data_IF_562857019346
#
_entry.id   IF_562857019346
#
_cell.length_a   1.000
_cell.length_b   1.000
_cell.length_c   1.000
_cell.angle_alpha   90.00
_cell.angle_beta   90.00
_cell.angle_gamma   90.00
#
_symmetry.space_group_name_H-M   'P 1'
#
loop_
_entity.id
_entity.type
_entity.pdbx_description
1 polymer ?
#
# COMPACT_ATOMS: atom_id res chain seq x y z
N UNK A 1 -7.72 50.16 1.60
CA UNK A 1 -6.38 49.87 2.71
C UNK A 1 -7.13 48.35 2.85
N UNK A 2 -5.93 47.73 2.40
CA UNK A 2 -5.85 46.25 2.97
C UNK A 2 -6.02 45.64 4.46
N UNK A 3 -6.91 45.03 4.60
CA UNK A 3 -7.47 44.93 5.84
C UNK A 3 -5.82 44.11 6.60
N UNK A 4 -5.60 44.16 8.02
CA UNK A 4 -4.79 43.52 8.64
C UNK A 4 -5.48 42.71 9.91
N UNK A 5 -4.23 41.95 9.87
CA UNK A 5 -4.55 41.35 11.21
C UNK A 5 -3.34 41.16 11.94
N UNK A 6 -3.55 41.59 13.49
CA UNK A 6 -2.18 41.81 14.20
C UNK A 6 -1.39 42.49 13.59
N UNK A 7 -1.27 43.11 12.86
CA UNK A 7 -0.76 44.25 12.05
C UNK A 7 0.19 43.38 11.08
N UNK A 8 -0.38 42.36 10.29
CA UNK A 8 0.12 41.96 9.27
C UNK A 8 -1.09 41.77 8.23
N UNK A 9 -0.93 42.50 6.87
CA UNK A 9 -1.58 42.33 5.89
C UNK A 9 -2.41 41.10 5.57
N UNK A 10 -3.78 40.99 5.91
CA UNK A 10 -4.60 39.84 5.70
C UNK A 10 -4.33 38.66 5.12
N UNK A 11 -3.61 39.16 3.70
CA UNK A 11 -3.69 37.85 2.68
C UNK A 11 -2.69 37.34 3.04
N UNK A 12 -1.55 38.44 3.12
CA UNK A 12 -0.13 37.03 3.80
C UNK A 12 -0.34 36.41 5.41
N UNK A 13 -1.45 36.88 6.16
CA UNK A 13 -1.75 36.55 7.02
C UNK A 13 -2.74 34.96 7.19
N UNK A 14 -3.23 34.90 5.62
CA UNK A 14 -4.23 33.73 5.53
C UNK A 14 -2.90 32.98 4.87
N UNK A 15 -2.32 33.18 3.97
CA UNK A 15 -1.23 32.15 3.01
C UNK A 15 -0.36 31.54 4.92
N UNK A 16 0.25 32.26 5.55
CA UNK A 16 1.09 32.21 6.75
C UNK A 16 0.19 30.62 7.64
N UNK A 17 -0.81 31.31 7.37
CA UNK A 17 -1.88 30.67 8.71
C UNK A 17 -2.40 28.83 7.92
N UNK A 18 -2.35 28.62 6.89
CA UNK A 18 -2.85 28.23 6.15
C UNK A 18 -1.68 27.46 5.25
N UNK A 19 -1.02 27.59 4.03
CA UNK A 19 0.06 27.00 3.75
C UNK A 19 0.97 26.26 4.26
N UNK A 20 1.23 27.18 5.43
CA UNK A 20 2.94 26.87 6.13
C UNK A 20 2.22 25.87 7.22
N UNK A 21 1.45 25.09 7.75
CA UNK A 21 0.82 24.32 8.36
C UNK A 21 0.60 22.68 7.74
N UNK A 22 -0.20 23.51 6.38
CA UNK A 22 -0.55 22.02 5.51
C UNK A 22 0.86 21.34 5.10
N UNK A 23 1.48 22.73 4.41
CA UNK A 23 3.11 21.72 3.87
C UNK A 23 3.87 21.09 4.84
N UNK A 24 3.40 21.61 6.35
CA UNK A 24 4.82 21.10 7.35
C UNK A 24 4.25 19.91 7.35
N UNK A 25 2.94 19.99 7.69
CA UNK A 25 2.46 18.21 8.07
C UNK A 25 2.60 17.53 6.66
N UNK A 26 2.01 17.60 5.90
CA UNK A 26 2.83 16.99 4.96
C UNK A 26 3.83 16.46 4.43
N UNK A 27 5.51 17.46 4.61
CA UNK A 27 6.91 17.04 4.99
C UNK A 27 6.91 16.20 6.18
N UNK A 28 6.04 16.62 7.29
CA UNK A 28 6.15 15.67 8.60
C UNK A 28 5.87 14.22 8.07
N UNK A 29 5.03 14.10 7.37
CA UNK A 29 4.06 12.77 6.98
C UNK A 29 4.78 11.67 6.31
N UNK A 30 5.26 12.51 5.34
CA UNK A 30 6.23 11.80 4.31
C UNK A 30 7.59 11.34 5.02
N UNK A 31 8.43 12.65 5.52
CA UNK A 31 9.48 12.16 6.47
C UNK A 31 9.15 11.09 7.59
N UNK A 32 7.85 10.57 7.60
CA UNK A 32 7.63 9.55 8.66
C UNK A 32 7.07 8.15 8.13
N UNK A 33 7.00 8.31 6.83
CA UNK A 33 6.46 7.11 5.83
C UNK A 33 7.61 7.11 4.54
N UNK A 34 8.27 8.11 4.30
CA UNK A 34 9.28 7.26 3.30
C UNK A 34 10.37 7.27 4.31
N UNK A 35 11.44 5.97 3.38
CA UNK A 35 12.91 5.75 4.00
C UNK A 35 13.74 6.91 3.90
N UNK A 36 14.06 7.78 4.45
CA UNK A 36 14.86 8.91 3.71
C UNK A 36 16.36 8.71 3.80
N UNK A 37 17.14 8.91 2.93
CA UNK A 37 18.77 8.64 2.91
C UNK A 37 18.92 9.95 3.66
N UNK A 38 18.51 11.18 3.37
CA UNK A 38 19.47 11.97 4.65
C UNK A 38 18.26 12.73 4.96
N UNK A 39 18.00 12.76 5.89
CA UNK A 39 16.41 13.33 6.47
C UNK A 39 16.90 14.66 6.99
N UNK A 40 17.83 15.47 7.23
CA UNK A 40 18.31 16.60 7.32
C UNK A 40 18.24 17.60 6.03
N UNK A 41 18.88 16.34 4.44
CA UNK A 41 19.10 17.89 3.47
C UNK A 41 17.46 17.85 3.10
N UNK A 42 16.43 16.58 3.70
CA UNK A 42 15.35 16.95 3.15
C UNK A 42 14.36 17.59 3.93
N UNK A 43 14.74 18.00 5.11
CA UNK A 43 13.70 19.04 5.58
C UNK A 43 14.39 20.38 5.35
N UNK A 44 15.70 20.60 5.29
CA UNK A 44 16.56 22.01 4.49
C UNK A 44 15.44 22.52 3.04
N UNK A 45 15.84 21.27 2.07
CA UNK A 45 14.90 21.32 1.01
C UNK A 45 14.04 21.83 0.97
N UNK A 46 13.02 20.92 1.69
CA UNK A 46 11.65 21.19 1.99
C UNK A 46 10.76 22.49 2.65
N UNK A 47 11.45 23.02 3.48
CA UNK A 47 11.41 24.54 4.19
C UNK A 47 11.90 25.58 3.02
N UNK A 48 13.21 25.18 2.54
CA UNK A 48 13.70 25.98 1.91
C UNK A 48 12.47 26.58 0.66
N UNK A 49 12.22 25.47 0.17
CA UNK A 49 10.97 25.50 -0.98
C UNK A 49 9.92 25.85 -0.66
N UNK A 50 9.31 25.79 0.54
CA UNK A 50 7.83 26.22 1.21
C UNK A 50 8.41 27.86 1.30
N UNK A 51 9.84 28.70 1.49
CA UNK A 51 9.44 29.47 1.96
C UNK A 51 9.72 30.38 0.97
N UNK A 52 10.57 29.75 -0.41
CA UNK A 52 10.52 30.25 -1.64
C UNK A 52 9.21 30.59 -2.02
N UNK A 53 8.11 29.63 -2.04
CA UNK A 53 6.84 29.38 -2.59
C UNK A 53 6.44 30.40 -1.91
N UNK A 54 6.23 31.11 -1.13
CA UNK A 54 5.39 31.98 -0.10
C UNK A 54 5.81 33.14 -0.46
N UNK A 55 7.49 33.45 -0.96
CA UNK A 55 7.54 34.64 -1.38
C UNK A 55 7.30 34.73 -3.02
N UNK A 56 7.00 33.95 -3.55
CA UNK A 56 6.66 34.26 -4.96
C UNK A 56 5.68 34.42 -5.09
N UNK A 57 4.44 33.79 -4.42
CA UNK A 57 3.26 33.40 -4.69
C UNK A 57 2.78 34.91 -5.02
N UNK A 58 2.79 35.97 -4.19
CA UNK A 58 2.73 36.94 -4.89
C UNK A 58 2.89 37.69 -6.42
N UNK A 59 3.95 36.97 -6.83
CA UNK A 59 4.37 37.56 -7.95
C UNK A 59 4.12 36.50 -9.17
N UNK A 60 3.71 35.29 -8.71
CA UNK A 60 3.13 34.21 -9.90
C UNK A 60 1.75 34.49 -10.62
N UNK A 61 1.93 34.43 -12.18
CA UNK A 61 0.63 34.08 -12.37
C UNK A 61 0.04 32.62 -11.75
N UNK A 62 -1.69 32.98 -11.77
CA UNK A 62 -2.31 31.77 -11.07
C UNK A 62 -2.16 30.55 -11.42
N UNK A 63 -1.50 30.33 -12.47
CA UNK A 63 -1.28 29.18 -13.72
C UNK A 63 0.01 28.70 -12.94
N UNK A 64 0.89 29.40 -12.61
CA UNK A 64 1.58 28.75 -12.06
C UNK A 64 2.40 28.39 -10.50
N UNK A 65 0.95 28.44 -9.41
CA UNK A 65 0.73 27.94 -8.15
C UNK A 65 0.98 26.26 -8.32
N UNK A 66 0.06 25.84 -9.35
CA UNK A 66 -0.19 24.23 -9.33
C UNK A 66 1.16 23.65 -9.76
N UNK A 67 1.32 24.60 -10.75
CA UNK A 67 3.75 24.11 -11.02
C UNK A 67 4.64 23.88 -9.64
N UNK A 68 4.26 24.87 -9.02
CA UNK A 68 5.20 25.30 -8.05
C UNK A 68 4.52 24.00 -6.76
N UNK A 69 3.31 23.76 -6.41
CA UNK A 69 2.95 22.88 -5.54
C UNK A 69 3.30 20.97 -5.90
N UNK A 70 2.94 21.12 -7.12
CA UNK A 70 3.59 20.01 -7.86
C UNK A 70 4.98 19.68 -7.51
N UNK A 71 6.26 21.01 -7.77
CA UNK A 71 7.91 21.19 -7.05
C UNK A 71 8.06 20.60 -6.01
N UNK A 72 7.14 21.41 -5.29
CA UNK A 72 7.20 20.86 -3.71
C UNK A 72 6.88 19.34 -3.15
N UNK A 73 5.97 18.89 -3.88
CA UNK A 73 5.66 17.18 -3.78
C UNK A 73 6.68 16.50 -4.13
N UNK A 74 6.99 16.75 -5.31
CA UNK A 74 7.94 15.98 -5.83
C UNK A 74 9.64 16.04 -5.34
N UNK A 75 10.15 16.93 -4.83
CA UNK A 75 11.36 17.20 -4.27
C UNK A 75 11.35 16.03 -3.01
N UNK A 76 10.74 16.01 -2.31
CA UNK A 76 10.64 15.04 -1.48
C UNK A 76 11.13 13.40 -1.93
N UNK A 77 11.04 13.18 -3.42
CA UNK A 77 11.27 11.99 -4.17
C UNK A 77 12.15 11.46 -4.31
N UNK A 78 13.27 12.31 -4.28
CA UNK A 78 14.80 12.19 -4.85
C UNK A 78 15.09 11.78 -3.41
N UNK A 79 14.58 12.46 -2.29
CA UNK A 79 15.30 12.33 -1.03
C UNK A 79 14.94 10.75 -0.18
N UNK A 80 13.96 10.19 -0.46
CA UNK A 80 13.62 8.79 -0.29
C UNK A 80 14.61 7.41 -0.60
N UNK A 81 14.41 6.12 0.07
CA UNK A 81 15.06 4.88 -0.85
C UNK A 81 13.84 4.27 -0.88
N UNK A 82 14.36 3.05 -1.80
CA UNK A 82 13.18 2.28 -2.21
C UNK A 82 12.74 2.15 -3.59
N UNK A 83 12.08 2.09 -4.45
CA UNK A 83 11.24 1.89 -5.41
C UNK A 83 10.81 3.16 -6.18
N UNK A 84 11.21 3.21 -7.27
CA UNK A 84 10.37 4.88 -7.52
C UNK A 84 8.97 4.93 -7.31
N UNK A 85 8.28 3.99 -8.27
CA UNK A 85 7.06 3.17 -7.85
C UNK A 85 6.10 3.45 -6.42
N UNK A 86 6.47 2.83 -5.43
CA UNK A 86 6.59 3.15 -4.06
C UNK A 86 6.57 5.16 -3.24
N UNK A 87 7.56 5.51 -4.14
CA UNK A 87 8.03 6.74 -3.31
C UNK A 87 7.20 8.09 -3.92
N UNK A 88 6.38 7.77 -5.39
CA UNK A 88 5.59 8.00 -5.95
C UNK A 88 3.61 7.98 -5.33
N UNK A 89 3.68 6.69 -5.14
CA UNK A 89 2.55 6.37 -4.46
C UNK A 89 2.43 7.48 -3.58
N UNK A 90 3.70 7.20 -2.39
CA UNK A 90 3.05 7.72 -1.00
C UNK A 90 3.18 9.13 -0.95
N UNK A 91 3.73 9.46 -1.82
CA UNK A 91 3.61 11.38 -2.13
C UNK A 91 2.06 11.30 -2.80
N UNK A 92 1.84 11.03 -3.57
CA UNK A 92 0.57 11.34 -4.58
C UNK A 92 -0.57 11.04 -3.29
N UNK A 93 -0.06 10.08 -2.21
CA UNK A 93 -1.61 9.96 -1.20
C UNK A 93 -1.51 11.09 -0.46
N UNK A 94 -0.43 11.49 -0.03
CA UNK A 94 -0.30 12.87 0.54
C UNK A 94 -0.87 14.17 0.37
N UNK A 95 -0.80 14.30 -1.32
CA UNK A 95 -1.77 15.13 -2.29
C UNK A 95 -2.95 15.08 -2.34
N UNK A 96 -3.28 13.46 -1.97
CA UNK A 96 -5.25 13.22 -1.35
C UNK A 96 -5.54 13.73 -0.48
N UNK A 97 -4.41 13.88 0.72
CA UNK A 97 -5.27 14.32 1.85
C UNK A 97 -5.50 16.06 1.71
N UNK A 98 -4.13 16.55 1.51
CA UNK A 98 -4.04 18.30 1.22
C UNK A 98 -4.61 18.85 -0.01
N UNK A 99 -5.00 18.40 -0.63
CA UNK A 99 -6.29 18.85 -1.93
C UNK A 99 -7.21 19.10 -1.33
N UNK A 100 -8.10 18.00 -0.82
CA UNK A 100 -9.29 18.05 0.06
C UNK A 100 -9.31 18.84 0.97
N UNK A 101 -8.15 18.58 2.03
CA UNK A 101 -8.08 19.73 2.98
C UNK A 101 -8.35 21.32 2.89
N UNK A 102 -7.26 21.79 2.09
CA UNK A 102 -7.72 22.96 1.75
C UNK A 102 -8.53 23.57 1.30
N UNK A 103 -10.05 22.61 0.20
CA UNK A 103 -10.93 22.57 -0.23
C UNK A 103 -12.13 23.00 1.19
N UNK A 104 -11.31 21.99 2.32
CA UNK A 104 -12.78 21.64 3.28
C UNK A 104 -12.71 22.85 4.26
N UNK A 105 -11.25 23.56 4.34
CA UNK A 105 -11.42 24.64 5.32
C UNK A 105 -11.72 25.64 4.37
N UNK A 106 -11.78 25.97 3.08
CA UNK A 106 -12.76 26.92 2.16
C UNK A 106 -14.06 26.39 2.73
N UNK A 107 -14.62 25.49 2.36
CA UNK A 107 -16.21 25.48 2.42
C UNK A 107 -16.99 25.44 3.78
N UNK A 108 -15.59 25.24 5.18
CA UNK A 108 -15.96 25.64 6.40
C UNK A 108 -16.13 26.61 6.87
N UNK A 109 -15.23 27.37 6.28
CA UNK A 109 -15.73 28.75 6.50
C UNK A 109 -16.57 29.72 5.63
N UNK A 110 -16.61 29.20 4.37
CA UNK A 110 -18.09 30.03 3.58
C UNK A 110 -19.39 29.39 4.31
N UNK A 111 -19.36 28.86 4.54
CA UNK A 111 -20.66 27.92 5.68
C UNK A 111 -20.93 28.74 6.64
N UNK A 112 -20.06 29.09 7.40
CA UNK A 112 -20.02 29.76 9.00
C UNK A 112 -20.10 31.27 8.90
N UNK A 113 -19.20 31.50 7.92
CA UNK A 113 -18.62 33.28 7.91
C UNK A 113 -19.97 33.78 6.66
N UNK A 114 -20.06 32.88 5.82
CA UNK A 114 -20.95 33.11 4.60
C UNK A 114 -20.30 34.43 3.37
N UNK A 115 -19.01 33.67 3.40
CA UNK A 115 -17.98 34.61 2.33
C UNK A 115 -16.81 33.21 2.36
N UNK A 116 -16.02 33.39 0.87
CA UNK A 116 -14.61 32.91 0.79
C UNK A 116 -13.36 33.39 1.32
N UNK A 117 -12.63 32.38 1.91
CA UNK A 117 -11.28 32.85 1.99
C UNK A 117 -10.71 34.08 1.27
N UNK A 118 -10.90 34.02 0.29
CA UNK A 118 -10.34 35.28 -0.62
C UNK A 118 -11.28 36.61 -0.18
N UNK A 119 -12.21 36.72 0.43
CA UNK A 119 -12.49 37.68 0.80
C UNK A 119 -11.84 38.25 2.66
N UNK A 120 -10.62 38.66 2.08
CA UNK A 120 -9.67 39.29 3.55
C UNK A 120 -10.37 40.59 4.44
N UNK A 121 -11.47 40.89 3.89
CA UNK A 121 -12.42 41.45 4.86
C UNK A 121 -12.72 40.99 5.58
N UNK A 122 -13.65 40.03 4.97
CA UNK A 122 -14.60 38.89 6.14
C UNK A 122 -13.80 37.90 6.90
N UNK A 123 -12.53 37.61 6.48
CA UNK A 123 -11.64 37.08 7.06
C UNK A 123 -11.00 37.70 8.37
N UNK A 124 -10.74 39.21 8.06
CA UNK A 124 -10.30 39.95 9.14
C UNK A 124 -11.10 40.67 10.21
N UNK A 125 -12.63 40.54 10.02
CA UNK A 125 -13.56 40.75 10.60
C UNK A 125 -13.97 39.28 11.54
N UNK A 126 -13.57 37.99 10.63
CA UNK A 126 -13.83 37.22 11.69
C UNK A 126 -12.61 36.12 12.07
N UNK A 127 -11.51 36.95 12.26
CA UNK A 127 -10.39 36.33 12.65
C UNK A 127 -9.98 35.28 13.45
N UNK A 128 -10.73 35.14 14.72
CA UNK A 128 -11.17 34.02 15.47
C UNK A 128 -11.99 32.85 14.79
N UNK A 129 -13.22 32.90 14.41
CA UNK A 129 -13.36 31.82 13.17
C UNK A 129 -12.92 31.33 12.79
N UNK A 130 -11.75 32.04 11.93
CA UNK A 130 -11.30 31.59 11.01
C UNK A 130 -9.86 30.64 11.51
N UNK A 131 -9.36 30.94 12.87
CA UNK A 131 -8.30 30.20 13.34
C UNK A 131 -9.33 28.92 13.88
N UNK A 132 -10.48 29.06 14.24
CA UNK A 132 -10.87 27.80 14.72
C UNK A 132 -10.68 26.79 13.90
N UNK A 133 -11.30 27.66 12.36
CA UNK A 133 -11.19 26.95 11.18
C UNK A 133 -9.99 25.96 10.44
N UNK A 134 -9.20 26.81 10.74
CA UNK A 134 -7.88 26.68 10.33
C UNK A 134 -7.21 25.50 11.40
N UNK A 135 -7.10 25.44 12.71
CA UNK A 135 -7.00 24.35 13.45
C UNK A 135 -7.88 23.50 13.24
N UNK A 136 -9.13 23.28 13.33
CA UNK A 136 -9.68 22.18 12.84
C UNK A 136 -9.38 21.48 11.95
N UNK A 137 -8.72 22.12 10.44
CA UNK A 137 -8.94 21.66 9.59
C UNK A 137 -7.25 21.18 9.70
N UNK A 138 -5.82 21.32 10.01
CA UNK A 138 -4.88 20.91 10.44
C UNK A 138 -5.21 19.86 11.11
N UNK A 139 -6.08 19.24 12.02
CA UNK A 139 -6.40 18.60 13.32
C UNK A 139 -6.91 17.64 12.20
N UNK A 140 -7.96 17.76 11.36
CA UNK A 140 -8.35 16.97 10.66
C UNK A 140 -7.42 15.66 9.55
N UNK A 141 -6.74 17.21 8.60
CA UNK A 141 -5.54 15.96 8.11
C UNK A 141 -4.34 15.68 8.96
N UNK A 142 -3.97 15.70 9.76
CA UNK A 142 -2.86 15.18 10.93
C UNK A 142 -3.77 13.99 11.18
N UNK A 143 -5.08 13.58 11.57
CA UNK A 143 -5.53 12.85 11.80
C UNK A 143 -5.96 11.49 10.52
N UNK A 144 -5.72 11.75 9.38
CA UNK A 144 -5.97 11.40 7.99
C UNK A 144 -4.34 10.75 7.91
N UNK A 145 -3.76 11.46 7.77
CA UNK A 145 -2.41 11.40 7.61
C UNK A 145 -1.85 10.09 8.60
N UNK A 146 -2.39 9.72 9.77
CA UNK A 146 -2.10 9.09 10.89
C UNK A 146 -2.79 7.76 10.64
N UNK A 147 -4.21 8.19 10.48
CA UNK A 147 -5.06 6.78 9.59
C UNK A 147 -4.09 6.54 7.79
N UNK A 148 -3.54 7.07 7.46
CA UNK A 148 -3.18 6.62 6.14
C UNK A 148 -2.03 6.14 6.53
N UNK A 149 -1.30 6.27 6.98
CA UNK A 149 0.05 5.80 7.60
C UNK A 149 -0.10 4.36 8.32
N UNK A 150 -1.26 4.19 9.18
CA UNK A 150 -1.54 2.91 9.72
C UNK A 150 -1.75 1.71 8.57
N UNK A 151 -2.95 2.18 7.68
CA UNK A 151 -3.14 1.62 6.95
C UNK A 151 -1.90 1.57 5.47
N UNK A 152 -0.58 2.41 5.43
CA UNK A 152 -0.04 1.63 4.17
C UNK A 152 1.02 0.85 5.05
N UNK A 153 1.33 1.26 6.51
CA UNK A 153 2.45 0.10 7.14
C UNK A 153 1.48 -1.37 7.23
N UNK A 154 -0.13 -1.14 7.19
CA UNK A 154 -0.39 -2.96 7.12
C UNK A 154 -0.45 -3.19 5.95
N UNK A 155 -0.46 -2.36 4.78
CA UNK A 155 -0.82 -3.19 3.19
C UNK A 155 0.38 -3.51 2.16
N UNK A 156 1.41 -1.84 2.90
CA UNK A 156 2.51 -1.76 2.02
C UNK A 156 3.76 -2.06 3.45
N UNK A 157 4.28 -3.29 3.45
CA UNK A 157 5.25 -3.60 4.39
C UNK A 157 6.47 -3.26 3.56
N UNK A 158 7.29 -2.86 4.64
CA UNK A 158 8.36 -2.62 4.12
C UNK A 158 9.53 -3.56 3.52
N UNK A 159 10.04 -3.45 2.27
CA UNK A 159 10.57 -4.17 1.03
C UNK A 159 12.34 -4.97 2.28
N UNK A 160 11.99 -4.96 3.26
CA UNK A 160 13.35 -5.48 3.98
C UNK A 160 12.97 -6.40 5.22
N UNK A 161 11.70 -6.88 5.19
CA UNK A 161 11.02 -7.80 6.07
C UNK A 161 10.30 -8.62 5.54
N UNK A 162 11.08 -9.87 5.42
CA UNK A 162 11.11 -11.15 4.79
C UNK A 162 9.77 -11.74 4.02
N UNK A 163 10.17 -12.07 2.67
CA UNK A 163 9.89 -13.31 2.03
C UNK A 163 10.05 -13.57 0.83
N UNK A 164 11.48 -14.67 0.76
CA UNK A 164 11.71 -15.37 -0.30
C UNK A 164 10.21 -15.91 -0.95
N UNK A 165 10.20 -14.86 -2.23
CA UNK A 165 8.74 -15.70 -3.15
C UNK A 165 9.19 -15.29 -4.35
N UNK A 166 8.15 -16.24 -5.05
CA UNK A 166 8.69 -16.07 -7.13
C UNK A 166 7.65 -15.21 -7.45
N UNK A 167 7.83 -14.09 -8.25
CA UNK A 167 7.13 -13.74 -9.44
C UNK A 167 7.58 -11.73 -9.32
N UNK A 168 8.55 -11.42 -9.45
CA UNK A 168 9.14 -10.28 -9.43
C UNK A 168 8.46 -9.69 -10.57
N UNK A 169 7.87 -9.63 -11.53
CA UNK A 169 7.18 -8.55 -12.50
C UNK A 169 5.75 -8.69 -12.44
N UNK A 170 5.06 -9.78 -11.76
CA UNK A 170 3.60 -9.50 -11.61
C UNK A 170 3.29 -8.72 -10.47
N UNK A 171 4.14 -8.80 -9.42
CA UNK A 171 4.20 -7.90 -8.06
C UNK A 171 4.61 -6.36 -8.41
N UNK A 172 5.66 -6.68 -9.58
CA UNK A 172 6.46 -5.09 -9.59
C UNK A 172 5.06 -4.84 -10.94
N UNK A 173 4.59 -5.43 -11.90
CA UNK A 173 3.51 -4.50 -12.81
C UNK A 173 2.32 -4.03 -11.84
N UNK A 174 1.75 -5.19 -10.81
CA UNK A 174 0.33 -4.46 -9.99
C UNK A 174 0.90 -3.25 -9.03
N UNK A 175 2.15 -2.91 -8.71
CA UNK A 175 2.84 -1.53 -7.92
C UNK A 175 2.76 -0.90 -9.29
N UNK A 176 3.15 -0.83 -9.61
CA UNK A 176 3.30 -0.06 -11.37
C UNK A 176 2.23 0.78 -11.82
N UNK A 177 1.01 -0.62 -11.99
CA UNK A 177 0.03 0.37 -12.18
C UNK A 177 -0.62 1.14 -11.21
N UNK A 178 -0.68 0.39 -9.89
CA UNK A 178 -1.28 1.63 -8.95
C UNK A 178 -0.65 2.55 -8.82
N UNK A 179 0.61 3.28 -8.68
CA UNK A 179 1.08 4.16 -8.86
C UNK A 179 0.91 5.38 -10.04
N UNK A 180 0.88 4.60 -11.30
CA UNK A 180 0.02 5.26 -11.94
C UNK A 180 -1.37 5.64 -11.48
N UNK A 181 -2.53 4.37 -11.53
CA UNK A 181 -3.56 5.22 -10.85
C UNK A 181 -3.24 6.21 -9.52
N UNK A 182 -2.70 6.08 -9.12
CA UNK A 182 -2.49 7.40 -7.84
C UNK A 182 -2.02 8.88 -8.42
N UNK A 183 -0.87 8.63 -9.21
CA UNK A 183 -0.71 9.92 -10.11
C UNK A 183 -1.63 10.58 -11.03
N UNK A 184 -2.24 9.82 -11.61
CA UNK A 184 -3.85 10.41 -12.26
C UNK A 184 -4.88 10.66 -11.58
N UNK A 185 -5.04 10.26 -10.22
CA UNK A 185 -6.10 10.45 -9.54
C UNK A 185 -5.45 12.15 -8.83
N UNK A 186 -4.04 11.94 -8.12
CA UNK A 186 -3.68 13.03 -7.60
C UNK A 186 -3.90 14.67 -8.75
N UNK A 187 -3.39 14.18 -9.63
CA UNK A 187 -3.11 15.27 -11.31
C UNK A 187 -4.83 15.66 -11.29
N UNK A 188 -6.22 14.26 -11.10
CA UNK A 188 -7.39 14.85 -10.90
C UNK A 188 -8.08 15.66 -10.36
N UNK A 189 -7.57 15.35 -8.81
CA UNK A 189 -7.96 16.04 -7.94
C UNK A 189 -7.11 17.28 -7.61
N UNK A 190 -6.14 18.03 -8.43
CA UNK A 190 -4.98 18.86 -8.71
C UNK A 190 -5.68 20.18 -9.71
N UNK A 191 -6.63 19.55 -10.44
CA UNK A 191 -6.99 19.78 -11.86
C UNK A 191 -8.23 20.43 -10.72
N UNK A 192 -9.10 19.58 -10.63
CA UNK A 192 -10.54 19.70 -10.05
C UNK A 192 -10.33 21.33 -8.53
N UNK A 193 -9.58 20.90 -7.81
CA UNK A 193 -8.26 21.93 -6.98
C UNK A 193 -8.50 23.73 -7.91
N UNK A 194 -7.38 23.38 -8.51
CA UNK A 194 -7.36 24.31 -9.28
C UNK A 194 -8.70 25.53 -10.28
N UNK A 195 -9.49 24.08 -10.63
CA UNK A 195 -10.64 24.74 -11.27
C UNK A 195 -11.75 25.65 -10.16
N UNK A 196 -11.79 24.98 -9.28
CA UNK A 196 -12.52 25.23 -8.19
C UNK A 196 -12.30 26.88 -7.86
N UNK A 197 -10.96 26.62 -7.35
CA UNK A 197 -10.08 28.20 -6.72
C UNK A 197 -10.03 29.22 -7.49
N UNK A 198 -9.76 28.80 -9.16
CA UNK A 198 -9.58 29.78 -10.15
C UNK A 198 -10.76 30.25 -10.48
N UNK A 199 -11.36 29.65 -12.24
CA UNK A 199 -11.97 30.33 -12.96
C UNK A 199 -13.84 30.35 -12.36
N UNK A 200 -13.58 30.19 -11.09
CA UNK A 200 -15.15 29.77 -10.02
C UNK A 200 -15.75 31.44 -9.47
N UNK A 201 -14.86 32.27 -9.68
CA UNK A 201 -14.98 33.20 -9.28
C UNK A 201 -15.70 33.65 -7.66
N UNK A 202 -15.48 32.29 -6.61
CA UNK A 202 -15.82 32.75 -5.43
C UNK A 202 -17.60 32.70 -5.39
N UNK A 203 -18.06 31.56 -6.65
CA UNK A 203 -19.55 31.05 -6.25
C UNK A 203 -19.81 29.96 -5.46
N UNK A 204 -20.33 30.67 -4.29
CA UNK A 204 -20.35 29.66 -2.67
C UNK A 204 -20.53 28.12 -2.89
N UNK A 205 -21.63 28.14 -4.21
CA UNK A 205 -22.30 26.67 -4.55
C UNK A 205 -21.89 26.31 -5.50
N UNK A 206 -20.56 26.70 -6.56
CA UNK A 206 -19.85 25.77 -6.94
C UNK A 206 -18.57 25.19 -6.16
N UNK A 207 -18.17 26.12 -5.16
CA UNK A 207 -17.09 26.03 -4.40
C UNK A 207 -17.55 24.83 -3.43
N UNK A 208 -18.77 24.57 -2.57
CA UNK A 208 -19.69 23.97 -2.44
C UNK A 208 -20.13 22.08 -2.85
N UNK A 209 -20.17 22.15 -3.83
CA UNK A 209 -20.38 21.29 -4.94
C UNK A 209 -19.29 20.40 -5.31
N UNK A 210 -17.97 21.03 -5.30
CA UNK A 210 -16.50 20.26 -5.82
C UNK A 210 -15.74 20.19 -4.33
N UNK A 211 -16.30 20.88 -2.96
CA UNK A 211 -15.70 20.29 -1.91
C UNK A 211 -16.49 19.05 -1.83
N UNK A 212 -17.96 19.09 -2.02
CA UNK A 212 -18.87 17.79 -1.86
C UNK A 212 -17.86 16.49 -2.56
N UNK A 213 -17.84 16.79 -3.56
CA UNK A 213 -17.30 15.75 -5.00
C UNK A 213 -15.89 15.51 -4.16
N UNK A 214 -15.02 16.36 -3.90
CA UNK A 214 -13.78 15.85 -3.35
C UNK A 214 -13.73 14.87 -2.34
N UNK A 215 -14.54 15.18 -1.18
CA UNK A 215 -14.80 14.28 -0.34
C UNK A 215 -15.46 12.91 -0.63
N UNK A 216 -16.15 12.63 -1.66
CA UNK A 216 -16.95 11.83 -2.03
C UNK A 216 -15.52 11.04 -2.90
N UNK A 217 -15.03 11.85 -3.54
CA UNK A 217 -13.45 11.30 -4.23
C UNK A 217 -12.74 10.36 -2.99
N UNK A 218 -12.46 10.98 -2.05
CA UNK A 218 -11.52 10.92 -1.19
C UNK A 218 -12.00 9.20 -0.14
N UNK A 219 -13.47 9.32 -0.06
CA UNK A 219 -14.58 8.42 0.76
C UNK A 219 -14.27 7.01 -0.65
N UNK A 220 -14.51 6.89 -1.54
CA UNK A 220 -13.78 6.06 -3.02
C UNK A 220 -12.83 5.36 -2.63
N UNK A 221 -11.81 6.32 -2.61
CA UNK A 221 -10.38 6.17 -2.43
C UNK A 221 -9.65 5.14 -1.29
N UNK A 222 -10.17 5.53 0.22
CA UNK A 222 -10.55 5.02 0.85
C UNK A 222 -10.68 3.86 1.06
N UNK A 223 -11.99 3.59 0.44
CA UNK A 223 -12.56 2.29 -0.15
C UNK A 223 -11.71 1.27 -0.81
N UNK A 224 -11.46 1.95 -2.02
CA UNK A 224 -10.16 1.36 -3.18
C UNK A 224 -9.00 0.17 -2.51
N UNK A 225 -8.69 1.81 -1.64
CA UNK A 225 -7.09 1.19 -0.41
C UNK A 225 -7.42 0.19 0.11
N UNK A 226 -8.86 0.26 1.06
CA UNK A 226 -9.07 -1.00 1.89
C UNK A 226 -9.58 -2.61 0.88
N UNK A 227 -9.61 -2.07 -0.27
CA UNK A 227 -10.55 -3.67 -1.77
C UNK A 227 -9.00 -3.79 -1.47
N UNK A 228 -7.95 -3.17 -1.89
CA UNK A 228 -6.50 -3.55 -2.86
C UNK A 228 -5.76 -4.47 -1.45
N UNK A 229 -5.59 -3.83 -0.53
CA UNK A 229 -5.54 -4.40 1.29
C UNK A 229 -5.55 -5.90 1.22
N UNK A 230 -7.04 -6.01 1.19
CA UNK A 230 -8.00 -7.61 1.32
C UNK A 230 -6.92 -8.30 0.48
N UNK A 231 -6.97 -7.92 -1.15
CA UNK A 231 -7.02 -8.14 -2.62
C UNK A 231 -5.54 -9.04 -2.24
N UNK A 232 -4.27 -8.11 -1.95
CA UNK A 232 -3.20 -8.38 -1.91
C UNK A 232 -2.83 -9.61 -0.25
N UNK A 233 -3.38 -9.16 0.59
CA UNK A 233 -3.36 -10.05 2.04
C UNK A 233 -4.38 -11.98 0.78
N UNK A 234 -5.42 -11.84 0.17
CA UNK A 234 -5.67 -12.99 -0.32
C UNK A 234 -5.00 -13.33 -0.95
N UNK A 235 -4.00 -12.77 -2.13
CA UNK A 235 -3.30 -13.25 -2.86
C UNK A 235 -1.91 -13.92 -2.46
N UNK A 236 -1.79 -13.01 -1.35
CA UNK A 236 -0.16 -13.71 -0.02
C UNK A 236 -0.98 -15.06 0.81
N UNK A 237 -2.08 -15.41 0.94
CA UNK A 237 -2.78 -16.31 1.57
C UNK A 237 -2.63 -17.95 0.32
N UNK A 238 -3.15 -17.21 -0.80
CA UNK A 238 -3.17 -18.27 -1.62
C UNK A 238 -1.95 -18.86 -2.17
N UNK A 239 -1.04 -17.74 -2.37
CA UNK A 239 0.55 -18.38 -2.53
C UNK A 239 0.90 -18.93 -1.75
N UNK A 240 0.83 -19.14 -0.13
CA UNK A 240 0.84 -19.96 1.03
C UNK A 240 0.56 -20.70 0.84
N UNK A 241 -1.15 -21.38 0.06
CA UNK A 241 -1.37 -22.06 0.01
C UNK A 241 -0.80 -23.42 -0.73
N UNK A 242 -0.79 -22.61 -1.87
CA UNK A 242 0.27 -23.53 -3.03
C UNK A 242 1.36 -24.29 -2.84
N UNK A 243 2.08 -23.35 -2.02
CA UNK A 243 3.55 -23.83 -1.08
C UNK A 243 3.03 -24.67 -0.46
N UNK A 244 2.24 -24.85 0.10
CA UNK A 244 1.79 -25.77 1.60
C UNK A 244 1.34 -27.37 0.83
N UNK A 245 0.32 -27.19 -0.10
CA UNK A 245 -0.49 -28.05 -1.26
C UNK A 245 0.76 -29.24 -2.06
N UNK A 246 2.08 -28.31 -2.40
CA UNK A 246 3.49 -29.09 -3.09
C UNK A 246 3.91 -29.65 -2.33
N UNK A 247 3.51 -29.47 -0.88
CA UNK A 247 4.99 -29.68 0.52
C UNK A 247 3.99 -31.58 0.43
N UNK A 248 2.64 -31.32 0.77
CA UNK A 248 1.97 -32.24 1.11
C UNK A 248 1.71 -33.28 -0.21
N UNK A 249 1.91 -32.80 -1.19
CA UNK A 249 2.02 -33.74 -2.56
C UNK A 249 3.07 -34.57 -2.31
N UNK A 250 3.95 -34.04 -2.02
CA UNK A 250 5.44 -34.71 -2.02
C UNK A 250 5.48 -35.86 -1.12
N UNK A 251 4.89 -35.13 0.51
CA UNK A 251 4.61 -36.42 1.23
C UNK A 251 4.21 -37.51 0.84
N UNK A 252 2.93 -37.28 0.45
CA UNK A 252 2.00 -38.40 -0.24
C UNK A 252 2.53 -39.53 -1.15
N UNK A 253 3.56 -38.45 -2.20
CA UNK A 253 4.40 -39.94 -3.02
C UNK A 253 4.94 -40.46 -2.35
N UNK A 254 5.96 -39.74 -1.34
CA UNK A 254 6.72 -40.72 -0.29
C UNK A 254 6.14 -41.83 0.32
N UNK A 255 5.37 -41.48 1.17
CA UNK A 255 4.02 -42.36 1.77
C UNK A 255 3.49 -43.75 1.21
N UNK A 256 3.25 -43.34 -0.62
CA UNK A 256 2.81 -44.27 -1.31
C UNK A 256 4.43 -45.60 -1.74
N UNK A 257 5.33 -44.55 -2.03
CA UNK A 257 6.52 -45.43 -2.27
C UNK A 257 6.71 -46.71 -0.98
N UNK A 258 6.88 -46.14 0.20
CA UNK A 258 6.81 -46.63 1.43
C UNK A 258 5.92 -47.85 1.53
N UNK A 259 4.50 -47.47 1.98
CA UNK A 259 3.13 -48.48 1.06
C UNK A 259 3.55 -49.48 0.47
N UNK A 260 4.12 -49.40 -1.07
CA UNK A 260 4.19 -50.15 -1.89
C UNK A 260 5.30 -50.90 -1.42
N UNK A 261 6.15 -50.61 -0.75
CA UNK A 261 7.44 -51.51 -0.70
C UNK A 261 6.48 -52.67 0.51
N UNK A 262 6.13 -52.09 1.31
CA UNK A 262 5.35 -52.62 2.77
C UNK A 262 4.73 -53.77 1.96
N UNK A 263 3.96 -53.52 1.38
CA UNK A 263 3.07 -54.52 0.19
C UNK A 263 3.43 -55.46 -0.46
N UNK A 264 4.63 -55.04 -1.07
CA UNK A 264 5.92 -56.02 -1.90
C UNK A 264 6.30 -56.96 -0.86
N UNK A 265 6.79 -56.32 0.36
CA UNK A 265 7.34 -57.06 1.49
C UNK A 265 6.46 -58.60 1.88
N UNK A 266 5.14 -57.77 2.28
CA UNK A 266 3.61 -58.62 2.57
C UNK A 266 3.96 -59.97 1.78
N UNK A 267 3.40 -59.83 0.36
CA UNK A 267 3.39 -60.58 -1.02
C UNK A 267 4.48 -61.72 -0.49
N UNK A 268 6.03 -61.20 -0.51
CA UNK A 268 7.12 -61.71 -0.53
C UNK A 268 7.22 -63.00 0.80
N UNK A 269 6.46 -62.31 1.93
CA UNK A 269 6.78 -62.91 2.96
C UNK A 269 5.03 -64.08 2.88
N UNK A 270 4.35 -63.84 2.00
CA UNK A 270 3.21 -64.80 2.39
C UNK A 270 3.75 -65.99 1.12
N UNK A 271 3.97 -65.76 -0.25
CA UNK A 271 4.53 -66.63 -0.96
C UNK A 271 6.08 -67.25 -0.63
N UNK A 272 6.82 -66.61 0.38
CA UNK A 272 7.49 -67.56 0.90
C UNK A 272 7.20 -68.82 2.06
N UNK A 273 6.15 -68.46 2.76
CA UNK A 273 5.63 -69.15 3.44
C UNK A 273 4.55 -70.34 3.15
N UNK A 274 4.13 -70.15 1.51
CA UNK A 274 3.31 -71.22 0.92
C UNK A 274 4.08 -72.56 0.39
N UNK A 275 5.11 -71.52 0.00
CA UNK A 275 6.54 -72.58 -0.59
C UNK A 275 7.26 -73.53 0.72
N UNK A 276 7.51 -72.89 1.61
CA UNK A 276 7.31 -73.61 3.04
C UNK A 276 6.24 -74.74 3.54
N UNK A 277 5.36 -74.23 3.74
CA UNK A 277 4.38 -75.08 3.88
C UNK A 277 4.49 -76.41 2.74
N UNK A 278 4.30 -76.33 1.17
CA UNK A 278 4.60 -77.09 0.71
C UNK A 278 5.61 -78.20 0.63
N UNK A 279 6.81 -77.42 0.81
CA UNK A 279 8.14 -78.06 1.21
C UNK A 279 7.69 -79.26 2.29
N UNK A 280 7.17 -78.57 3.55
CA UNK A 280 6.87 -79.24 4.55
C UNK A 280 5.84 -80.59 3.86
N UNK A 281 4.95 -80.18 3.36
CA UNK A 281 4.00 -81.16 2.99
C UNK A 281 4.47 -82.63 2.42
N UNK A 282 5.12 -82.25 1.52
CA UNK A 282 6.14 -83.38 0.76
C UNK A 282 6.83 -84.29 1.59
N UNK A 283 7.41 -83.43 2.62
CA UNK A 283 7.97 -84.37 3.43
C UNK A 283 7.77 -85.12 4.54
N UNK A 284 6.49 -84.71 4.83
CA UNK A 284 5.54 -85.66 5.81
C UNK A 284 4.84 -86.61 4.93
N UNK A 285 5.05 -86.66 3.32
CA UNK A 285 4.54 -87.77 2.73
C UNK A 285 5.66 -88.52 2.65
N UNK A 286 6.70 -88.77 3.21
CA UNK A 286 7.84 -89.25 2.81
C UNK A 286 8.58 -88.97 1.81
N UNK A 287 8.02 -87.91 0.92
CA UNK A 287 8.89 -87.81 -0.39
C UNK A 287 10.14 -86.68 -0.30
N UNK A 288 10.73 -87.18 0.52
CA UNK A 288 12.15 -86.47 1.21
C UNK A 288 13.14 -85.51 -0.46
N UNK A 289 12.96 -86.55 -1.55
CA UNK A 289 13.86 -86.44 -2.31
C UNK A 289 13.05 -85.52 -3.43
N UNK A 290 11.52 -85.26 -3.23
CA UNK A 290 11.24 -84.27 -3.87
C UNK A 290 11.22 -82.81 -3.61
N UNK A 291 10.79 -83.11 -2.07
CA UNK A 291 11.42 -82.04 -1.13
C UNK A 291 12.39 -81.18 -1.22
N UNK A 292 13.76 -81.71 -1.46
CA UNK A 292 14.77 -81.77 -1.67
C UNK A 292 14.90 -80.72 -3.22
N UNK A 293 14.31 -81.30 -3.75
CA UNK A 293 14.74 -80.64 -5.07
C UNK A 293 13.84 -79.32 -4.94
N UNK A 294 12.32 -79.32 -4.51
CA UNK A 294 12.16 -77.77 -4.38
C UNK A 294 12.15 -76.72 -3.28
N UNK A 295 13.33 -77.19 -2.59
CA UNK A 295 13.61 -76.18 -1.80
C UNK A 295 14.86 -75.57 -2.51
N UNK A 296 16.41 -76.61 -3.66
CA UNK A 296 17.31 -76.53 -4.20
C UNK A 296 16.77 -75.64 -5.38
N UNK A 297 15.40 -75.87 -6.13
CA UNK A 297 14.75 -75.13 -7.50
C UNK A 297 14.58 -73.44 -6.25
N UNK A 298 13.76 -73.15 -5.58
CA UNK A 298 13.36 -72.34 -4.54
C UNK A 298 14.75 -71.83 -4.50
N UNK A 299 15.74 -71.64 -3.92
CA UNK A 299 17.15 -71.52 -3.48
C UNK A 299 18.00 -70.67 -4.93
N UNK A 300 17.77 -71.46 -5.76
CA UNK A 300 17.90 -71.20 -7.58
C UNK A 300 17.42 -69.70 -7.68
N UNK A 301 15.86 -69.97 -7.78
CA UNK A 301 15.45 -68.52 -8.15
C UNK A 301 15.56 -67.13 -7.02
N UNK A 302 16.14 -67.65 -6.09
CA UNK A 302 16.31 -66.40 -5.10
C UNK A 302 17.56 -65.85 -5.39
N UNK A 303 19.05 -66.66 -5.56
CA UNK A 303 19.87 -66.26 -5.64
C UNK A 303 20.15 -65.48 -7.30
N UNK A 304 18.80 -66.17 -8.46
CA UNK A 304 19.25 -65.80 -9.31
C UNK A 304 18.16 -64.03 -9.58
N UNK A 305 18.23 -63.63 -8.59
CA UNK A 305 16.97 -62.21 -8.61
C UNK A 305 18.27 -61.11 -7.81
#
# INVERSE_FOLDING_TARGET
>A
MEPMILGIPAGVFVVLSVVVPTWLVYLGFESHILHLRNRWAYWVVGISLMVFAVLVRGDLAEFAHPLLGALMASAPLLFGRGTLARRVTLSAFGLVIVLPGDLFLDMTFDILAGATIDDHATVAANATLFACATLFEAFVEITLFWGLTALVRRFYPEEGVDVAAPSSRRASAIASSFAVFSVVQAMLLALCFSVAVGPCDGDSLLLRLFGLLMLLCFGVDTVLLLAVGRFRGKVRDDARAADLSGELDRYLVDYQATVDMAQRSARLRHDLRNQVQVANALAERGELELAEQHIDAMLKELDGR
#
